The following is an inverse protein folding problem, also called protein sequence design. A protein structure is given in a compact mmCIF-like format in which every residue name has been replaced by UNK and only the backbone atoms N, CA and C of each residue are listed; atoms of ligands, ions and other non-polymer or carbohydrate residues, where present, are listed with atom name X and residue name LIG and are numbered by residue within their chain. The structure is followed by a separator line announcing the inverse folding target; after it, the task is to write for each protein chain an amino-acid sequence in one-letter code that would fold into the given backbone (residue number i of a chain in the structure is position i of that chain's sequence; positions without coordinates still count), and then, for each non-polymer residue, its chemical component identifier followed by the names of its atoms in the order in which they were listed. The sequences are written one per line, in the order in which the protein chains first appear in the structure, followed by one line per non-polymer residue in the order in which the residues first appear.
data_IF_968815552233
#
_entry.id   IF_968815552233
#
_cell.length_a   1.000
_cell.length_b   1.000
_cell.length_c   1.000
_cell.angle_alpha   90.00
_cell.angle_beta   90.00
_cell.angle_gamma   90.00
#
_symmetry.space_group_name_H-M   'P 1'
#
loop_
_entity.id
_entity.type
_entity.pdbx_description
1 polymer ?
#
# COMPACT_ATOMS: atom_id res chain seq x y z
N UNK A 1 30.45 65.26 2.99
CA UNK A 1 29.72 64.17 2.22
C UNK A 1 29.94 62.67 3.16
N UNK A 2 28.63 62.41 3.48
CA UNK A 2 28.23 61.05 4.38
C UNK A 2 27.33 59.94 3.57
N UNK A 3 28.68 59.13 3.93
CA UNK A 3 28.19 57.67 3.15
C UNK A 3 27.65 56.87 4.28
N UNK A 4 26.07 57.15 4.22
CA UNK A 4 25.34 55.91 5.11
C UNK A 4 25.83 54.29 4.31
N UNK A 5 26.35 53.63 5.21
CA UNK A 5 26.27 51.78 5.01
C UNK A 5 24.99 51.70 5.15
N UNK A 6 24.02 51.24 4.73
CA UNK A 6 22.78 50.27 5.04
C UNK A 6 23.39 49.01 4.92
N UNK A 7 22.66 48.21 6.00
CA UNK A 7 22.92 46.58 6.57
C UNK A 7 21.94 46.18 5.61
N UNK A 8 22.00 45.64 4.53
CA UNK A 8 21.06 44.63 4.36
C UNK A 8 21.31 43.28 4.79
N UNK A 9 19.89 42.76 5.86
CA UNK A 9 19.80 41.72 6.66
C UNK A 9 19.57 40.81 5.45
N UNK A 10 20.32 39.62 5.30
CA UNK A 10 19.83 38.50 4.04
C UNK A 10 19.01 37.32 5.23
N UNK A 11 17.45 37.39 5.06
CA UNK A 11 16.42 36.36 6.09
C UNK A 11 17.31 35.14 5.05
N UNK A 12 17.75 34.07 6.10
CA UNK A 12 17.60 32.86 5.12
C UNK A 12 16.91 32.24 5.63
N UNK A 13 15.61 32.13 4.79
CA UNK A 13 14.45 31.56 4.78
C UNK A 13 14.66 30.08 4.51
N UNK A 14 14.63 29.46 5.37
CA UNK A 14 14.62 27.84 5.24
C UNK A 14 13.54 27.00 5.10
N UNK A 15 13.09 27.26 3.80
CA UNK A 15 12.10 26.45 3.29
C UNK A 15 11.96 25.25 3.93
N UNK A 16 10.99 25.01 5.04
CA UNK A 16 11.23 23.26 4.97
C UNK A 16 10.50 22.56 3.32
N UNK A 17 11.30 21.45 3.38
CA UNK A 17 10.89 20.70 1.82
C UNK A 17 9.93 19.70 2.98
N UNK A 18 8.65 20.36 3.16
CA UNK A 18 7.42 19.70 3.17
C UNK A 18 6.79 18.88 2.25
N UNK A 19 7.82 17.84 1.77
CA UNK A 19 7.39 16.64 0.76
C UNK A 19 5.84 16.81 1.23
N UNK A 20 5.27 17.04 0.40
CA UNK A 20 3.58 16.54 0.21
C UNK A 20 3.35 15.35 -0.06
N UNK A 21 3.18 14.36 1.34
CA UNK A 21 3.01 13.03 1.51
C UNK A 21 1.59 13.15 0.82
N UNK A 22 1.61 12.65 -0.45
CA UNK A 22 -0.17 12.53 -0.96
C UNK A 22 -0.49 11.48 -0.54
N UNK A 23 -1.34 10.49 0.82
CA UNK A 23 -1.43 9.42 0.73
C UNK A 23 -2.94 9.31 -0.11
N UNK A 24 -2.75 8.39 -0.62
CA UNK A 24 -3.96 8.27 -1.55
C UNK A 24 -4.48 6.57 -1.03
N UNK A 25 -5.83 6.69 -1.28
CA UNK A 25 -7.46 6.18 -0.55
C UNK A 25 -8.06 5.29 -1.78
N UNK A 26 -6.84 4.31 -1.74
CA UNK A 26 -7.56 3.59 -3.30
C UNK A 26 -8.61 2.32 -3.22
N UNK A 27 -9.39 2.24 -3.96
CA UNK A 27 -10.05 1.03 -3.76
C UNK A 27 -9.89 0.27 -5.36
N UNK A 28 -10.16 -1.09 -5.49
CA UNK A 28 -10.40 -1.64 -6.78
C UNK A 28 -11.50 -1.67 -6.86
N UNK A 29 -11.86 -1.31 -8.55
CA UNK A 29 -12.95 -1.14 -9.17
C UNK A 29 -12.99 -1.83 -10.13
N UNK A 30 -12.19 -2.65 -10.50
CA UNK A 30 -12.69 -3.88 -11.67
C UNK A 30 -13.52 -4.75 -10.72
N UNK A 31 -14.15 -5.45 -12.19
CA UNK A 31 -14.86 -6.23 -11.61
C UNK A 31 -14.44 -7.98 -11.45
N UNK A 32 -13.41 -7.83 -12.01
CA UNK A 32 -12.46 -9.31 -11.85
C UNK A 32 -11.05 -9.05 -11.74
N UNK A 33 -10.03 -10.19 -11.74
CA UNK A 33 -8.72 -10.08 -12.11
C UNK A 33 -8.13 -8.69 -12.80
N UNK A 34 -6.73 -8.61 -12.24
CA UNK A 34 -6.56 -7.45 -13.30
C UNK A 34 -4.84 -7.40 -12.86
N UNK A 35 -4.04 -6.38 -13.22
CA UNK A 35 -2.69 -5.89 -12.65
C UNK A 35 -3.07 -4.85 -11.82
N UNK A 36 -1.94 -4.58 -10.72
CA UNK A 36 -2.58 -3.48 -9.67
C UNK A 36 -2.11 -2.31 -10.68
N UNK A 37 -1.18 -2.25 -11.64
CA UNK A 37 -0.28 -1.02 -11.81
C UNK A 37 -1.16 -0.20 -12.70
N UNK A 38 -2.51 -1.03 -12.80
CA UNK A 38 -3.44 -0.52 -14.09
C UNK A 38 -4.03 0.47 -13.03
N UNK A 39 -3.83 1.84 -12.97
CA UNK A 39 -4.93 3.02 -12.91
C UNK A 39 -5.95 2.64 -13.31
N UNK A 40 -6.85 2.34 -14.16
CA UNK A 40 -7.71 1.83 -14.71
C UNK A 40 -8.91 1.10 -13.76
N UNK A 41 -7.98 0.12 -13.15
CA UNK A 41 -8.40 -0.24 -12.01
C UNK A 41 -8.53 -0.37 -10.32
N UNK A 42 -8.52 1.43 -9.86
CA UNK A 42 -8.62 1.64 -8.96
C UNK A 42 -9.24 2.95 -8.92
N UNK A 43 -10.29 3.59 -7.69
CA UNK A 43 -10.88 4.85 -7.75
C UNK A 43 -10.16 6.12 -8.22
N UNK A 44 -8.77 5.65 -7.87
CA UNK A 44 -7.77 7.14 -8.09
C UNK A 44 -6.86 7.32 -9.09
N UNK A 45 -7.86 6.57 -10.29
CA UNK A 45 -7.63 6.91 -11.67
C UNK A 45 -7.45 8.51 -12.24
N UNK A 46 -6.47 8.75 -12.60
CA UNK A 46 -5.40 7.98 -12.78
C UNK A 46 -3.82 7.75 -11.80
N UNK A 47 -4.24 7.62 -11.01
CA UNK A 47 -3.35 7.15 -9.87
C UNK A 47 -3.56 5.64 -9.27
N UNK A 48 -2.40 4.75 -8.78
CA UNK A 48 -2.93 4.14 -8.21
C UNK A 48 -2.38 3.94 -6.89
N UNK A 49 -2.56 3.17 -5.62
CA UNK A 49 -1.67 2.82 -4.06
C UNK A 49 -0.38 2.22 -4.61
N UNK A 50 0.72 3.23 -4.17
CA UNK A 50 1.67 2.62 -4.36
C UNK A 50 2.87 3.17 -3.57
N UNK A 51 2.47 4.13 -2.73
CA UNK A 51 3.75 4.93 -1.94
C UNK A 51 3.36 4.80 -0.30
N UNK A 52 4.46 4.66 0.66
CA UNK A 52 4.40 4.98 1.73
C UNK A 52 3.04 6.19 2.13
N UNK A 53 1.94 5.03 3.45
CA UNK A 53 0.97 6.07 3.61
C UNK A 53 -0.77 6.23 2.91
N UNK A 54 -0.26 5.44 1.36
CA UNK A 54 -1.51 5.06 0.23
C UNK A 54 -2.34 4.06 1.25
N UNK A 55 -3.40 3.82 1.18
CA UNK A 55 -3.91 3.03 1.76
C UNK A 55 -4.83 2.15 0.47
N UNK A 56 -5.01 0.81 0.25
CA UNK A 56 -5.87 -0.25 -0.95
C UNK A 56 -6.77 -0.54 -0.43
N UNK A 57 -8.32 -1.10 -1.13
CA UNK A 57 -9.20 -1.63 -0.37
C UNK A 57 -9.89 -2.49 -1.23
N UNK A 58 -9.79 -3.26 -0.95
CA UNK A 58 -10.62 -4.79 -1.81
C UNK A 58 -12.10 -4.64 -1.22
N UNK A 59 -13.03 -4.44 -2.10
CA UNK A 59 -14.78 -4.07 -1.76
C UNK A 59 -15.74 -5.08 -2.58
N UNK A 60 -16.50 -4.99 -2.30
CA UNK A 60 -17.61 -6.02 -3.20
C UNK A 60 -17.51 -5.47 -5.42
N UNK A 61 -16.64 -5.02 -5.48
CA UNK A 61 -16.44 -4.97 -7.34
C UNK A 61 -16.29 -5.68 -7.82
N UNK A 62 -15.50 -7.28 -7.02
CA UNK A 62 -15.87 -7.99 -8.03
C UNK A 62 -16.60 -9.09 -8.13
N UNK A 63 -16.85 -10.07 -9.10
CA UNK A 63 -18.14 -10.45 -9.09
C UNK A 63 -18.10 -12.27 -9.13
N UNK A 64 -16.21 -12.53 -9.48
CA UNK A 64 -16.71 -13.86 -8.51
C UNK A 64 -14.83 -13.86 -8.09
N UNK A 65 -14.94 -14.78 -7.58
CA UNK A 65 -12.82 -15.14 -7.00
C UNK A 65 -12.00 -14.40 -8.02
N UNK A 66 -10.85 -13.36 -7.50
CA UNK A 66 -10.01 -12.79 -8.37
C UNK A 66 -8.49 -12.84 -8.22
N UNK A 67 -7.79 -12.84 -8.76
CA UNK A 67 -6.29 -12.51 -8.83
C UNK A 67 -5.95 -11.38 -9.34
N UNK A 68 -5.65 -10.49 -8.19
CA UNK A 68 -4.39 -9.34 -8.24
C UNK A 68 -3.14 -9.57 -8.47
N UNK A 69 -2.72 -9.52 -9.32
CA UNK A 69 -1.22 -9.26 -10.01
C UNK A 69 -0.36 -8.21 -9.66
N UNK A 70 0.73 -8.20 -9.44
CA UNK A 70 1.71 -6.92 -8.95
C UNK A 70 2.75 -7.30 -9.52
N UNK A 71 2.87 -6.75 -11.12
CA UNK A 71 3.93 -6.54 -11.81
C UNK A 71 4.83 -6.61 -11.87
N UNK A 72 6.33 -7.03 -12.53
CA UNK A 72 7.41 -6.02 -12.67
C UNK A 72 7.35 -4.63 -12.80
N UNK A 73 6.68 -4.25 -13.48
CA UNK A 73 6.44 -2.45 -13.96
C UNK A 73 6.42 -1.83 -12.32
N UNK A 74 5.71 -2.16 -11.40
CA UNK A 74 6.08 -1.43 -10.49
C UNK A 74 6.44 -2.80 -8.93
N UNK A 75 7.80 -2.89 -9.19
CA UNK A 75 9.09 -3.95 -8.82
C UNK A 75 8.13 -3.86 -7.08
N UNK A 76 8.71 -2.71 -6.87
CA UNK A 76 7.90 -2.75 -5.04
C UNK A 76 6.55 -1.27 -4.63
N UNK A 77 5.80 -1.97 -3.86
CA UNK A 77 4.39 -1.38 -3.78
C UNK A 77 4.70 -1.63 -2.04
N UNK A 78 4.74 -0.08 -1.55
CA UNK A 78 5.02 0.35 -0.45
C UNK A 78 3.50 0.70 -0.29
N UNK A 79 2.63 0.10 1.01
CA UNK A 79 1.07 0.86 1.59
C UNK A 79 1.63 0.91 3.20
N UNK A 80 0.72 1.91 3.71
CA UNK A 80 0.37 2.00 5.51
C UNK A 80 -1.01 0.77 5.32
N UNK A 81 -1.79 0.12 4.81
CA UNK A 81 -3.17 -0.69 5.10
C UNK A 81 -3.21 -1.25 3.69
N UNK A 82 -3.81 -2.80 3.93
CA UNK A 82 -4.93 -3.26 3.06
C UNK A 82 -5.82 -3.89 4.00
N UNK A 83 -7.26 -3.38 3.29
CA UNK A 83 -8.70 -3.78 3.59
C UNK A 83 -9.15 -4.64 2.39
N UNK A 84 -9.70 -6.31 2.96
CA UNK A 84 -10.53 -7.11 2.71
C UNK A 84 -11.75 -6.85 3.04
N UNK A 85 -12.97 -6.36 2.28
CA UNK A 85 -14.32 -5.94 2.34
C UNK A 85 -15.13 -6.11 1.56
N UNK A 86 -14.95 -7.80 0.94
CA UNK A 86 -15.67 -8.63 0.34
C UNK A 86 -15.87 -10.30 0.49
N UNK A 87 -17.08 -10.43 0.51
CA UNK A 87 -17.13 -12.05 0.72
C UNK A 87 -16.88 -12.90 -0.38
N UNK A 88 -16.60 -12.39 -1.64
CA UNK A 88 -15.87 -13.24 -2.25
C UNK A 88 -14.22 -12.97 -2.81
N UNK A 89 -13.55 -14.06 -2.76
CA UNK A 89 -11.82 -13.84 -2.23
C UNK A 89 -11.40 -13.81 -3.79
N UNK A 90 -10.05 -12.20 -2.87
CA UNK A 90 -9.06 -11.61 -3.38
C UNK A 90 -7.69 -12.83 -3.44
N UNK A 91 -6.93 -12.71 -3.97
CA UNK A 91 -5.80 -13.24 -4.18
C UNK A 91 -4.85 -12.02 -4.69
N UNK A 92 -4.17 -11.49 -3.97
CA UNK A 92 -3.42 -10.94 -4.41
C UNK A 92 -1.87 -11.70 -4.65
N UNK A 93 -1.27 -11.85 -5.84
CA UNK A 93 0.10 -12.43 -6.99
C UNK A 93 1.27 -11.89 -7.04
N UNK A 94 2.48 -11.78 -6.59
CA UNK A 94 3.52 -11.67 -7.08
C UNK A 94 3.44 -12.17 -8.48
N UNK A 95 3.99 -11.39 -9.92
CA UNK A 95 4.09 -12.03 -11.01
C UNK A 95 5.88 -12.46 -10.87
N UNK A 96 6.68 -12.39 -10.00
CA UNK A 96 7.81 -12.99 -9.65
C UNK A 96 8.63 -12.56 -8.75
N UNK A 97 9.37 -12.96 -8.23
CA UNK A 97 10.67 -12.80 -6.73
C UNK A 97 10.87 -12.01 -6.62
N UNK A 98 10.65 -11.12 -7.78
CA UNK A 98 11.58 -9.61 -7.43
C UNK A 98 10.23 -8.42 -7.03
N UNK A 99 9.44 -8.67 -7.31
CA UNK A 99 8.33 -7.97 -6.82
C UNK A 99 7.74 -7.90 -5.38
N UNK A 100 7.93 -7.18 -4.79
CA UNK A 100 7.11 -7.09 -3.20
C UNK A 100 5.87 -6.01 -2.92
N UNK A 101 5.53 -5.99 -1.97
CA UNK A 101 4.48 -5.24 -1.09
C UNK A 101 5.05 -5.26 0.24
N UNK A 102 5.38 -3.78 0.28
CA UNK A 102 5.86 -3.72 2.12
C UNK A 102 4.89 -3.04 2.11
N UNK A 103 4.51 -2.71 3.40
CA UNK A 103 3.95 -2.47 4.52
C UNK A 103 4.98 -1.22 5.62
N UNK A 104 4.82 -0.11 5.59
CA UNK A 104 4.99 1.30 6.31
C UNK A 104 4.57 2.11 6.68
N UNK A 105 4.76 2.39 7.70
CA UNK A 105 4.10 3.43 8.80
C UNK A 105 4.34 4.71 7.59
N UNK A 106 3.97 5.69 7.46
CA UNK A 106 3.94 7.10 7.25
C UNK A 106 4.39 7.83 8.21
N UNK A 107 5.05 8.97 8.08
CA UNK A 107 5.71 10.10 9.46
C UNK A 107 4.06 10.55 10.14
N UNK A 108 3.02 10.12 10.55
CA UNK A 108 1.64 10.52 10.95
C UNK A 108 1.52 9.04 12.16
N UNK A 109 2.19 8.30 11.69
CA UNK A 109 2.39 7.11 13.30
C UNK A 109 1.10 6.07 12.88
N UNK A 110 0.60 6.39 11.72
CA UNK A 110 -0.62 5.41 11.65
C UNK A 110 -0.61 3.92 11.44
N UNK A 111 -1.32 3.06 12.21
CA UNK A 111 -1.01 1.37 12.02
C UNK A 111 -0.59 0.80 10.48
N UNK A 112 0.50 0.01 10.64
CA UNK A 112 0.02 -0.38 9.53
C UNK A 112 -0.53 -1.66 9.71
N UNK A 113 -1.45 -1.99 8.64
CA UNK A 113 -1.86 -2.90 9.25
C UNK A 113 -2.57 -4.00 7.80
N UNK A 114 -3.17 -4.93 7.66
CA UNK A 114 -3.92 -6.19 6.82
C UNK A 114 -4.93 -6.33 7.95
N UNK A 115 -6.39 -5.50 7.17
CA UNK A 115 -7.58 -6.29 7.97
C UNK A 115 -8.09 -6.74 6.92
N UNK A 116 -9.06 -8.00 7.47
CA UNK A 116 -9.93 -8.73 6.96
C UNK A 116 -11.36 -8.70 7.18
N UNK A 117 -12.28 -7.60 6.76
CA UNK A 117 -13.95 -7.72 7.69
C UNK A 117 -14.74 -8.75 7.23
N UNK A 118 -14.63 -9.46 5.88
CA UNK A 118 -15.55 -10.20 5.15
C UNK A 118 -14.56 -10.89 4.87
N UNK A 119 -15.05 -12.77 4.13
CA UNK A 119 -14.27 -13.28 3.07
C UNK A 119 -13.29 -14.08 3.40
N UNK A 120 -12.85 -14.49 2.36
CA UNK A 120 -11.34 -15.50 2.50
C UNK A 120 -10.24 -14.98 1.46
N UNK A 121 -9.46 -14.69 2.03
CA UNK A 121 -8.47 -13.93 0.93
C UNK A 121 -7.20 -14.65 1.38
N UNK A 122 -6.70 -14.49 0.10
CA UNK A 122 -5.30 -15.18 0.09
C UNK A 122 -4.12 -14.31 -0.47
N UNK A 123 -2.82 -13.61 0.24
CA UNK A 123 -1.38 -12.95 -0.15
C UNK A 123 -0.58 -14.40 -0.72
N UNK A 124 -0.82 -14.35 -2.28
CA UNK A 124 0.75 -15.35 -2.43
C UNK A 124 1.98 -14.68 -2.98
N UNK A 125 2.79 -15.32 -2.39
CA UNK A 125 4.55 -15.26 -2.68
C UNK A 125 5.16 -13.80 -2.96
N UNK A 126 5.11 -13.20 -1.71
CA UNK A 126 5.30 -11.62 -1.55
C UNK A 126 6.81 -11.75 -0.92
N UNK A 127 7.95 -11.88 -1.35
CA UNK A 127 9.37 -11.59 -0.80
C UNK A 127 9.29 -10.70 0.18
N UNK A 128 9.76 -10.49 1.60
CA UNK A 128 9.91 -8.86 2.06
C UNK A 128 8.50 -9.05 2.86
N UNK A 129 7.67 -9.65 3.29
CA UNK A 129 6.84 -9.34 3.48
C UNK A 129 6.29 -9.41 5.40
N UNK A 130 6.43 -8.37 5.67
CA UNK A 130 5.85 -7.84 7.34
C UNK A 130 4.61 -7.01 7.61
N UNK A 131 3.54 -8.05 8.17
CA UNK A 131 2.39 -7.11 8.40
C UNK A 131 2.29 -7.51 9.69
N UNK A 132 1.81 -6.28 10.50
CA UNK A 132 0.68 -6.71 11.56
C UNK A 132 -0.80 -7.29 10.88
N UNK A 133 -1.32 -8.31 11.18
CA UNK A 133 -2.53 -8.94 10.87
C UNK A 133 -3.57 -8.96 11.93
N UNK A 134 -4.68 -8.31 11.55
CA UNK A 134 -6.14 -8.59 11.81
C UNK A 134 -7.02 -8.55 11.04
N UNK A 135 -7.76 -9.86 11.84
CA UNK A 135 -9.32 -10.60 11.34
C UNK A 135 -10.45 -10.48 11.73
N UNK A 136 -11.24 -10.16 11.56
CA UNK A 136 -13.07 -10.01 12.00
C UNK A 136 -13.73 -11.55 11.66
N UNK A 137 -13.61 -12.31 12.92
CA UNK A 137 -14.22 -13.46 12.79
C UNK A 137 -15.71 -13.26 11.90
N UNK A 138 -16.61 -14.40 11.04
CA UNK A 138 -15.50 -15.36 10.20
C UNK A 138 -14.47 -15.47 9.48
N UNK A 139 -13.76 -14.59 9.46
CA UNK A 139 -12.80 -14.20 8.13
C UNK A 139 -11.17 -15.00 8.28
N UNK A 140 -10.89 -15.21 7.24
CA UNK A 140 -9.80 -15.81 7.25
C UNK A 140 -8.47 -15.40 6.10
N UNK A 141 -7.52 -14.90 6.82
CA UNK A 141 -6.27 -14.54 5.99
C UNK A 141 -5.33 -15.35 5.68
N UNK A 142 -5.20 -16.34 4.63
CA UNK A 142 -3.95 -17.23 4.28
C UNK A 142 -2.55 -16.39 3.45
N UNK A 143 -1.48 -16.23 4.03
CA UNK A 143 -0.36 -15.69 3.73
C UNK A 143 0.72 -16.79 3.45
N UNK A 144 0.93 -17.13 2.39
CA UNK A 144 1.97 -18.04 1.76
C UNK A 144 3.38 -17.02 1.56
N UNK A 145 4.58 -17.10 2.65
CA UNK A 145 5.42 -16.57 2.27
C UNK A 145 6.40 -18.07 1.65
N UNK A 146 7.32 -17.55 0.44
CA UNK A 146 8.21 -18.07 -0.21
C UNK A 146 9.58 -17.31 0.00
N UNK A 147 9.94 -16.90 0.92
CA UNK A 147 11.02 -16.28 1.54
C UNK A 147 12.08 -17.24 2.18
N UNK A 148 13.28 -17.54 1.76
CA UNK A 148 14.09 -18.70 2.51
C UNK A 148 14.94 -17.88 3.51
N UNK A 149 14.48 -16.61 3.76
CA UNK A 149 15.24 -15.90 5.56
C UNK A 149 14.28 -15.35 5.80
N UNK A 150 13.06 -15.26 5.51
CA UNK A 150 11.98 -14.22 6.83
C UNK A 150 11.15 -15.14 7.44
N UNK A 151 10.97 -14.95 8.52
CA UNK A 151 9.95 -15.23 10.03
C UNK A 151 8.62 -14.41 9.81
N UNK A 152 7.60 -14.67 9.46
CA UNK A 152 6.41 -14.57 10.32
C UNK A 152 6.30 -14.06 11.54
N UNK A 153 6.52 -12.59 11.91
CA UNK A 153 6.62 -12.04 13.30
C UNK A 153 5.08 -11.87 13.55
N UNK A 154 3.89 -12.38 13.95
CA UNK A 154 2.88 -12.06 14.11
C UNK A 154 3.07 -11.63 15.65
N UNK A 155 3.16 -10.00 16.04
CA UNK A 155 2.81 -9.02 17.53
C UNK A 155 1.18 -9.12 17.38
N UNK A 156 0.47 -9.98 18.61
CA UNK A 156 -0.48 -9.96 19.50
C UNK A 156 -0.71 -9.43 20.17
#
# INVERSE_FOLDING_TARGET
MSFRKKIVSLVLFSIPCAGIIHALDGTWTATGSGNWGNSANWSTNPSFPEFAGDTATFGASITSNSTITITNQIPNITLQSITFNSPLSYTLSAASTDTSIILATNPSGNPVAITVEEGNHTILTIPGFVPVLSASAPSILTVAINDPLGSLTVKG
#
